data_IF_099284395659
#
_entry.id   IF_099284395659
#
_cell.length_a   1.000
_cell.length_b   1.000
_cell.length_c   1.000
_cell.angle_alpha   90.00
_cell.angle_beta   90.00
_cell.angle_gamma   90.00
#
_symmetry.space_group_name_H-M   'P 1'
#
loop_
_entity.id
_entity.type
_entity.pdbx_description
1 polymer ?
#
# COMPACT_ATOMS: atom_id res chain seq x y z
N UNK A 1 11.63 3.06 -11.74
CA UNK A 1 12.00 4.48 -11.50
C UNK A 1 12.97 4.11 -11.10
N UNK A 2 13.92 3.92 -10.19
CA UNK A 2 15.36 4.11 -9.63
C UNK A 2 16.19 3.31 -10.76
N UNK A 3 16.33 2.27 -11.42
CA UNK A 3 16.89 1.64 -12.53
C UNK A 3 16.61 2.70 -13.50
N UNK A 4 15.78 3.19 -14.06
CA UNK A 4 15.88 3.91 -15.06
C UNK A 4 16.74 5.17 -14.99
N UNK A 5 16.55 6.19 -13.60
CA UNK A 5 16.74 6.98 -13.46
C UNK A 5 18.69 6.78 -13.36
N UNK A 6 18.98 5.41 -12.89
CA UNK A 6 20.40 5.33 -12.74
C UNK A 6 21.14 5.13 -14.20
N UNK A 7 20.06 5.08 -14.98
CA UNK A 7 20.71 4.69 -16.80
C UNK A 7 20.73 5.80 -17.51
N UNK A 8 20.21 7.30 -16.83
CA UNK A 8 20.46 7.97 -17.40
C UNK A 8 19.17 8.37 -18.10
N UNK A 9 17.38 7.45 -18.10
CA UNK A 9 16.67 7.13 -18.72
C UNK A 9 15.15 8.01 -18.07
N UNK A 10 14.13 8.94 -18.73
CA UNK A 10 13.71 9.19 -18.27
C UNK A 10 12.66 8.29 -17.37
N UNK A 11 11.96 9.07 -16.24
CA UNK A 11 11.32 8.33 -15.52
C UNK A 11 9.85 7.96 -15.59
N UNK A 12 9.39 6.98 -16.94
CA UNK A 12 8.52 6.84 -17.56
C UNK A 12 7.62 6.13 -16.77
N UNK A 13 7.65 5.71 -15.87
CA UNK A 13 7.26 5.14 -14.98
C UNK A 13 5.89 6.15 -13.69
N UNK A 14 6.38 7.54 -14.17
CA UNK A 14 5.40 8.49 -13.19
C UNK A 14 4.17 7.98 -13.60
N UNK A 15 3.57 8.27 -12.70
CA UNK A 15 1.91 8.40 -12.79
C UNK A 15 1.25 9.52 -12.58
N UNK A 16 1.99 10.82 -11.86
CA UNK A 16 1.43 12.01 -12.45
C UNK A 16 2.88 12.76 -12.04
N UNK A 17 2.43 14.10 -11.05
CA UNK A 17 3.31 14.93 -11.14
C UNK A 17 2.59 15.80 -9.78
N UNK A 18 3.87 16.39 -8.59
CA UNK A 18 3.71 16.94 -7.32
C UNK A 18 4.30 17.98 -7.72
N UNK A 19 3.78 19.36 -6.88
CA UNK A 19 4.69 20.20 -7.48
C UNK A 19 5.05 20.91 -6.08
N UNK A 20 6.61 20.56 -5.91
CA UNK A 20 7.06 20.84 -4.24
C UNK A 20 7.99 22.52 -3.91
N UNK A 21 7.12 23.32 -4.78
CA UNK A 21 7.56 25.11 -4.72
C UNK A 21 8.12 24.79 -5.27
N UNK A 22 8.95 24.17 -6.21
CA UNK A 22 10.37 24.64 -7.36
C UNK A 22 9.82 24.43 -8.84
N UNK A 23 9.26 23.11 -8.49
CA UNK A 23 9.54 22.30 -9.69
C UNK A 23 8.12 21.20 -9.70
N UNK A 24 7.45 20.48 -11.01
CA UNK A 24 6.67 19.53 -10.63
C UNK A 24 7.44 18.59 -10.95
N UNK A 25 7.64 17.45 -9.85
CA UNK A 25 7.84 16.43 -9.45
C UNK A 25 7.57 15.40 -10.09
N UNK A 26 7.96 14.46 -11.28
CA UNK A 26 7.25 13.19 -12.01
C UNK A 26 7.47 12.24 -10.75
N UNK A 27 5.99 11.67 -10.89
CA UNK A 27 5.90 11.18 -9.00
C UNK A 27 5.16 9.85 -9.50
N UNK A 28 5.53 8.45 -9.10
CA UNK A 28 4.30 7.00 -9.11
C UNK A 28 3.38 7.54 -8.03
N UNK A 29 2.24 7.75 -8.08
CA UNK A 29 1.02 8.22 -7.04
C UNK A 29 0.04 6.49 -7.47
N UNK A 30 0.59 5.54 -6.11
CA UNK A 30 -0.88 4.66 -6.21
C UNK A 30 -2.08 5.13 -5.19
N UNK A 31 -3.28 4.00 -5.59
CA UNK A 31 -4.37 4.04 -4.73
C UNK A 31 -3.77 3.63 -3.59
N UNK A 32 -4.42 4.22 -2.48
CA UNK A 32 -4.79 3.53 -1.46
C UNK A 32 -5.85 2.72 -1.19
N UNK A 33 -5.75 1.70 -0.44
CA UNK A 33 -6.88 0.88 -0.40
C UNK A 33 -7.08 1.02 1.25
N UNK A 34 -8.76 1.20 1.39
CA UNK A 34 -8.90 1.68 3.03
C UNK A 34 -9.48 0.55 3.51
N UNK A 35 -8.98 0.33 4.81
CA UNK A 35 -9.42 -0.91 5.78
C UNK A 35 -10.47 -0.64 6.39
N UNK A 36 -11.23 -1.55 6.29
CA UNK A 36 -12.51 -1.95 7.41
C UNK A 36 -12.86 -3.16 7.91
N UNK A 37 -13.68 -3.72 8.66
CA UNK A 37 -14.16 -5.14 9.31
C UNK A 37 -14.02 -5.79 7.67
N UNK A 38 -14.96 -5.14 6.70
CA UNK A 38 -15.45 -5.95 5.66
C UNK A 38 -14.41 -6.89 5.01
N UNK A 39 -13.08 -5.84 4.85
CA UNK A 39 -11.67 -6.55 4.40
C UNK A 39 -10.35 -6.36 5.16
N UNK A 40 -10.50 -6.20 6.47
CA UNK A 40 -9.14 -6.34 6.82
C UNK A 40 -8.58 -7.81 6.61
N UNK A 41 -9.41 -8.53 6.30
CA UNK A 41 -8.46 -9.99 5.93
C UNK A 41 -7.27 -10.18 4.32
N UNK A 42 -7.54 -8.84 3.46
CA UNK A 42 -6.99 -8.53 2.55
C UNK A 42 -5.86 -8.01 3.30
N UNK A 43 -5.26 -7.20 4.44
CA UNK A 43 -3.94 -7.46 4.33
C UNK A 43 -3.12 -8.50 4.86
N UNK A 44 -3.82 -9.33 5.45
CA UNK A 44 -3.43 -10.68 5.49
C UNK A 44 -3.18 -11.75 4.71
N UNK A 45 -3.97 -11.83 3.68
CA UNK A 45 -3.85 -12.68 2.08
C UNK A 45 -2.73 -11.70 1.68
N UNK A 46 -2.45 -10.65 1.60
CA UNK A 46 -1.34 -9.91 1.25
C UNK A 46 -0.23 -9.94 1.84
N UNK A 47 -0.30 -11.10 3.00
CA UNK A 47 1.47 -10.92 4.20
C UNK A 47 2.01 -9.54 4.35
N UNK A 48 1.01 -8.82 4.63
CA UNK A 48 1.31 -7.34 4.98
C UNK A 48 1.53 -7.48 6.74
N UNK A 49 0.82 -8.12 7.18
CA UNK A 49 -0.11 -8.10 8.70
C UNK A 49 -0.09 -9.78 9.16
N UNK A 50 1.01 -10.28 10.35
CA UNK A 50 0.14 -11.61 10.96
C UNK A 50 -1.36 -12.00 11.06
N UNK A 51 -2.12 -12.38 10.85
CA UNK A 51 -3.50 -13.22 11.54
C UNK A 51 -3.26 -13.17 12.86
N UNK A 52 -2.47 -13.50 13.95
CA UNK A 52 -2.99 -13.71 15.33
C UNK A 52 -2.66 -12.06 15.50
N UNK A 53 -1.30 -11.14 14.63
CA UNK A 53 -1.15 -9.47 15.29
C UNK A 53 -2.82 -9.20 15.17
N UNK A 54 -3.24 -9.12 14.16
CA UNK A 54 -4.37 -8.88 14.17
C UNK A 54 -6.02 -8.99 14.76
N UNK A 55 -5.85 -10.46 15.18
CA UNK A 55 -6.77 -11.05 16.18
C UNK A 55 -6.51 -10.97 17.87
N UNK A 56 -5.20 -10.39 17.98
CA UNK A 56 -4.73 -10.54 19.20
C UNK A 56 -5.98 -9.54 20.10
N UNK A 57 -6.19 -10.31 21.39
CA UNK A 57 -7.38 -10.22 22.25
C UNK A 57 -8.61 -10.04 22.14
N UNK A 58 -8.70 -10.54 20.63
CA UNK A 58 -10.29 -10.37 19.77
C UNK A 58 -10.19 -11.82 19.03
N UNK A 59 -10.06 -12.68 19.81
CA UNK A 59 -9.85 -14.00 18.87
C UNK A 59 -11.00 -14.72 18.48
N UNK A 60 -12.16 -15.06 19.70
CA UNK A 60 -13.43 -15.15 19.34
C UNK A 60 -14.38 -14.40 18.07
N UNK A 61 -14.00 -12.60 18.01
CA UNK A 61 -14.67 -12.18 17.23
C UNK A 61 -13.83 -12.08 15.99
N UNK A 62 -12.11 -12.59 15.47
CA UNK A 62 -12.12 -12.88 14.34
C UNK A 62 -12.58 -14.27 13.94
N UNK A 63 -13.03 -15.11 14.98
CA UNK A 63 -13.22 -16.63 14.02
C UNK A 63 -14.59 -16.47 13.62
N UNK A 64 -15.48 -15.49 14.50
CA UNK A 64 -16.89 -15.35 14.31
C UNK A 64 -17.11 -14.28 12.84
N UNK A 65 -15.52 -13.87 12.42
CA UNK A 65 -15.71 -13.11 10.74
C UNK A 65 -15.44 -13.63 10.25
N UNK A 66 -14.87 -15.47 10.57
CA UNK A 66 -14.05 -15.88 8.88
C UNK A 66 -12.40 -14.84 8.59
N UNK A 67 -11.93 -14.60 9.68
CA UNK A 67 -11.00 -13.62 10.04
C UNK A 67 -9.36 -15.09 10.26
#
# INVERSE_FOLDING_TARGET
MAIALLKGEDATTATGSVNNGAIDVPSVLLVPVGITKANVKDVIADNFVKKEDVCKGIEDLCTANGI
#
